data_IF_355790464810
#
_entry.id   IF_355790464810
#
_cell.length_a   1.000
_cell.length_b   1.000
_cell.length_c   1.000
_cell.angle_alpha   90.00
_cell.angle_beta   90.00
_cell.angle_gamma   90.00
#
_symmetry.space_group_name_H-M   'P 1'
#
loop_
_entity.id
_entity.type
_entity.pdbx_description
1 polymer ?
#
# COMPACT_ATOMS: atom_id res chain seq x y z
N UNK A 1 -3.56 -12.16 5.75
CA UNK A 1 -4.35 -11.98 7.01
C UNK A 1 -5.26 -10.85 6.99
N UNK A 2 -6.32 -10.17 7.44
CA UNK A 2 -7.01 -9.67 6.72
C UNK A 2 -6.44 -7.91 7.54
N UNK A 3 -6.27 -6.84 6.63
CA UNK A 3 -6.26 -5.59 7.26
C UNK A 3 -7.59 -4.69 7.24
N UNK A 4 -7.88 -3.98 8.24
CA UNK A 4 -8.59 -3.40 8.05
C UNK A 4 -8.74 -2.19 6.85
N UNK A 5 -9.95 -1.60 6.14
CA UNK A 5 -9.79 -0.74 5.37
C UNK A 5 -9.50 0.63 6.23
N UNK A 6 -9.79 1.27 7.09
CA UNK A 6 -9.23 1.93 7.70
C UNK A 6 -7.69 2.39 8.32
N UNK A 7 -7.18 0.66 8.34
CA UNK A 7 -5.59 0.87 8.44
C UNK A 7 -4.87 1.06 7.25
N UNK A 8 -5.86 1.47 6.10
CA UNK A 8 -4.96 1.57 4.33
C UNK A 8 -5.57 3.22 4.08
N UNK A 9 -4.54 3.37 3.50
CA UNK A 9 -4.58 4.88 2.28
C UNK A 9 -4.34 4.72 1.06
N UNK A 10 -4.87 4.89 0.09
CA UNK A 10 -4.70 4.61 -1.68
C UNK A 10 -4.35 5.86 -2.32
N UNK A 11 -3.04 5.90 -2.16
CA UNK A 11 -2.79 7.36 -2.84
C UNK A 11 -2.67 7.27 -4.14
N UNK A 12 -2.69 8.22 -5.16
CA UNK A 12 -2.37 8.48 -6.40
C UNK A 12 -1.39 9.89 -6.86
N UNK A 13 -0.45 9.67 -6.38
CA UNK A 13 0.55 11.14 -6.08
C UNK A 13 1.32 11.04 -7.79
N UNK A 14 2.64 10.51 -8.09
CA UNK A 14 3.29 10.37 -9.22
C UNK A 14 3.26 8.91 -9.48
N UNK A 15 2.88 8.93 -8.86
CA UNK A 15 2.88 6.35 -8.49
C UNK A 15 1.91 6.34 -7.75
N UNK A 16 0.94 5.22 -8.10
CA UNK A 16 0.33 4.89 -7.25
C UNK A 16 1.15 4.26 -6.15
N UNK A 17 0.28 4.44 -4.85
CA UNK A 17 0.78 4.14 -3.14
C UNK A 17 0.06 3.43 -2.44
N UNK A 18 0.49 2.59 -1.66
CA UNK A 18 -0.39 1.73 -0.67
C UNK A 18 -0.45 2.15 0.55
N UNK A 19 -0.46 3.31 1.95
CA UNK A 19 -0.20 2.78 3.37
C UNK A 19 -0.39 2.14 4.00
N UNK A 20 0.01 1.73 4.92
CA UNK A 20 -0.46 -0.03 5.63
C UNK A 20 0.02 0.57 6.75
N UNK A 21 -0.96 0.91 7.93
CA UNK A 21 -0.58 0.92 9.29
C UNK A 21 -0.76 0.09 10.28
N UNK A 22 0.23 -0.58 10.68
CA UNK A 22 -0.25 -1.44 11.83
C UNK A 22 -0.56 -3.18 10.75
N UNK A 23 0.32 -2.76 10.14
CA UNK A 23 0.44 -3.97 8.84
C UNK A 23 0.76 -5.20 9.45
N UNK A 24 0.22 -6.51 9.49
CA UNK A 24 0.57 -7.61 9.92
C UNK A 24 2.13 -7.87 9.43
N UNK A 25 2.10 -7.92 7.80
CA UNK A 25 3.43 -8.22 7.43
C UNK A 25 4.22 -6.96 7.50
N UNK A 26 4.57 -5.59 8.62
CA UNK A 26 5.05 -5.06 8.60
C UNK A 26 7.30 -5.30 8.71
N UNK A 27 7.29 -6.61 9.43
CA UNK A 27 8.63 -6.60 9.75
C UNK A 27 8.95 -7.90 8.87
N UNK A 28 8.22 -7.81 7.96
CA UNK A 28 8.35 -8.75 6.39
C UNK A 28 8.66 -7.94 5.43
N UNK A 29 8.87 -6.50 5.33
CA UNK A 29 9.37 -5.93 4.76
C UNK A 29 10.57 -5.14 4.52
N UNK A 30 11.24 -4.59 3.68
CA UNK A 30 12.59 -4.28 3.72
C UNK A 30 12.20 -2.46 4.36
N UNK A 31 13.60 -2.38 5.12
CA UNK A 31 13.27 -0.92 5.50
C UNK A 31 13.32 -0.06 4.66
N UNK A 32 12.18 1.08 4.55
CA UNK A 32 12.13 2.18 3.63
C UNK A 32 13.02 3.67 4.34
N UNK A 33 13.72 4.38 3.56
CA UNK A 33 14.32 5.35 3.83
C UNK A 33 13.89 6.45 3.53
N UNK A 34 13.69 8.04 3.80
CA UNK A 34 12.66 9.07 3.45
C UNK A 34 13.64 9.96 2.05
N UNK A 35 15.24 8.88 1.84
CA UNK A 35 15.98 9.96 1.51
C UNK A 35 16.04 8.97 0.15
N UNK A 36 15.82 7.79 -0.68
CA UNK A 36 15.88 7.32 -1.67
C UNK A 36 14.81 8.14 -2.72
N UNK A 37 15.39 8.55 -3.73
CA UNK A 37 14.33 8.80 -4.93
C UNK A 37 14.07 7.52 -5.47
N UNK A 38 14.67 5.93 -5.23
CA UNK A 38 13.30 4.93 -5.88
C UNK A 38 13.50 3.91 -4.61
N UNK A 39 12.56 3.27 -4.29
CA UNK A 39 12.39 3.17 -3.29
C UNK A 39 12.66 1.24 -3.62
N UNK A 40 13.11 0.55 -2.58
CA UNK A 40 13.66 -0.84 -2.68
C UNK A 40 12.42 -1.47 -3.45
N UNK A 41 13.25 -2.35 -3.82
CA UNK A 41 12.29 -3.32 -4.47
C UNK A 41 11.51 -4.45 -3.49
N UNK A 42 10.59 -4.53 -3.24
CA UNK A 42 10.42 -5.57 -2.51
C UNK A 42 10.37 -7.19 -3.15
N UNK A 43 11.72 -7.73 -3.00
CA UNK A 43 11.67 -9.37 -4.08
C UNK A 43 10.75 -10.33 -3.61
N UNK A 44 10.19 -11.06 -4.14
CA UNK A 44 9.59 -12.01 -3.76
C UNK A 44 7.75 -11.40 -3.62
N UNK A 45 7.69 -10.08 -3.32
CA UNK A 45 6.32 -9.64 -3.42
C UNK A 45 5.77 -8.90 -4.68
N UNK A 46 4.32 -9.56 -4.25
CA UNK A 46 3.46 -9.11 -5.20
C UNK A 46 1.95 -8.09 -4.99
N UNK A 47 1.56 -7.72 -5.61
CA UNK A 47 0.19 -6.82 -5.54
C UNK A 47 -0.77 -7.16 -6.61
N UNK A 48 -1.68 -7.28 -5.60
CA UNK A 48 -3.42 -7.59 -6.68
C UNK A 48 -4.31 -6.22 -6.49
N UNK A 49 -4.32 -5.55 -7.30
CA UNK A 49 -5.38 -4.63 -7.32
C UNK A 49 -6.66 -4.60 -7.75
N UNK A 50 -7.67 -4.65 -6.89
CA UNK A 50 -9.17 -4.41 -7.50
C UNK A 50 -10.04 -3.52 -6.79
N UNK A 51 -11.18 -3.33 -7.21
CA UNK A 51 -11.97 -2.14 -6.91
C UNK A 51 -12.62 -3.08 -5.44
N UNK A 52 -13.20 -3.88 -4.99
CA UNK A 52 -13.46 -4.25 -3.16
C UNK A 52 -12.25 -4.84 -2.97
N UNK A 53 -11.44 -5.27 -3.33
CA UNK A 53 -10.17 -5.78 -2.42
C UNK A 53 -8.59 -5.05 -2.84
N UNK A 54 -7.84 -5.20 -1.97
CA UNK A 54 -6.10 -5.48 -2.45
C UNK A 54 -5.08 -6.63 -1.93
N UNK A 55 -4.82 -7.43 -2.60
CA UNK A 55 -3.77 -8.38 -1.96
C UNK A 55 -2.10 -7.56 -1.91
N UNK A 56 -1.51 -7.66 -0.79
CA UNK A 56 -0.25 -7.61 -0.74
C UNK A 56 0.47 -9.03 -0.45
N UNK A 57 1.20 -10.26 -1.49
CA UNK A 57 0.99 -11.08 -1.48
C UNK A 57 2.92 -11.40 -0.75
N UNK A 58 3.93 -12.24 -0.48
CA UNK A 58 4.81 -11.99 -0.08
C UNK A 58 5.68 -13.54 0.14
N UNK A 59 6.34 -13.99 0.65
CA UNK A 59 6.92 -15.02 0.18
C UNK A 59 6.55 -15.78 1.82
N UNK A 60 6.39 -17.13 1.96
CA UNK A 60 5.66 -18.36 2.93
C UNK A 60 4.61 -17.66 3.26
N UNK A 61 4.41 -17.36 4.38
CA UNK A 61 2.70 -16.67 4.79
C UNK A 61 2.68 -15.04 5.25
N UNK A 62 3.63 -14.77 4.28
CA UNK A 62 4.08 -13.27 4.44
C UNK A 62 2.71 -12.51 3.63
N UNK A 63 1.74 -12.02 3.98
CA UNK A 63 0.58 -11.55 3.11
C UNK A 63 -0.70 -10.49 3.87
N UNK A 64 -1.39 -9.59 2.75
CA UNK A 64 -2.02 -8.73 3.59
C UNK A 64 -3.51 -8.62 2.49
N UNK A 65 -4.32 -8.73 3.07
CA UNK A 65 -5.51 -8.29 1.86
C UNK A 65 -6.12 -7.34 3.05
N UNK A 66 -6.27 -6.01 1.57
CA UNK A 66 -7.14 -4.93 2.31
C UNK A 66 -8.52 -4.94 1.60
N UNK A 67 -9.74 -4.26 2.36
CA UNK A 67 -10.97 -4.20 2.04
C UNK A 67 -10.57 -2.83 1.06
N UNK A 68 -10.65 -2.85 -0.10
CA UNK A 68 -10.73 -0.91 -0.55
C UNK A 68 -11.93 -0.02 -0.78
N UNK A 69 -13.30 -1.02 -1.18
CA UNK A 69 -14.39 -0.17 -0.94
C UNK A 69 -15.32 -0.67 -0.29
N UNK A 70 -15.75 -0.03 0.71
CA UNK A 70 -17.39 0.16 1.87
C UNK A 70 -18.50 -0.17 1.13
N UNK A 71 -19.40 -0.71 1.20
CA UNK A 71 -20.82 -1.08 0.43
C UNK A 71 -21.14 0.65 1.08
N UNK A 72 -21.16 1.31 1.80
CA UNK A 72 -21.63 2.59 1.55
C UNK A 72 -20.47 3.51 0.89
N UNK A 73 -19.77 3.21 0.00
CA UNK A 73 -19.03 4.02 -0.88
C UNK A 73 -19.55 5.31 -1.66
N UNK A 74 -18.73 6.07 -1.95
CA UNK A 74 -19.96 7.42 -2.52
C UNK A 74 -19.22 7.09 -4.09
N UNK A 75 -19.69 7.76 -5.42
CA UNK A 75 -19.23 7.65 -7.00
C UNK A 75 -17.36 8.11 -6.85
N UNK A 76 -17.53 9.09 -6.11
CA UNK A 76 -16.05 10.00 -6.29
C UNK A 76 -15.23 8.78 -5.31
N UNK A 77 -15.31 8.01 -4.30
CA UNK A 77 -14.11 6.71 -3.67
C UNK A 77 -14.59 5.66 -5.29
N UNK A 78 -15.51 5.36 -5.73
CA UNK A 78 -15.44 4.18 -6.75
C UNK A 78 -14.21 4.38 -7.81
N UNK A 79 -14.94 6.04 -8.41
CA UNK A 79 -14.12 6.06 -9.39
C UNK A 79 -12.24 6.73 -8.95
N UNK A 80 -12.13 7.18 -7.84
CA UNK A 80 -10.85 7.01 -7.27
C UNK A 80 -10.19 5.96 -7.27
N UNK A 81 -10.96 4.54 -6.53
CA UNK A 81 -10.31 3.47 -6.69
C UNK A 81 -9.94 2.40 -8.20
N UNK A 82 -10.96 3.44 -8.53
CA UNK A 82 -10.72 2.62 -10.28
C UNK A 82 -9.41 3.26 -11.13
N UNK A 83 -9.25 4.74 -10.61
CA UNK A 83 -8.03 5.10 -10.88
C UNK A 83 -6.86 4.60 -10.78
N UNK A 84 -6.76 4.66 -9.37
CA UNK A 84 -5.98 3.86 -8.48
C UNK A 84 -5.52 2.44 -9.12
N UNK A 85 -6.94 1.44 -9.36
CA UNK A 85 -6.24 0.24 -9.61
C UNK A 85 -5.66 0.40 -11.51
N UNK A 86 -6.20 1.05 -12.30
CA UNK A 86 -5.79 0.98 -13.31
C UNK A 86 -4.04 1.68 -13.44
N UNK A 87 -3.67 2.94 -12.49
CA UNK A 87 -2.17 3.36 -12.21
C UNK A 87 -1.44 2.09 -11.76
N UNK A 88 -2.36 1.14 -11.14
CA UNK A 88 -1.03 -0.22 -10.65
C UNK A 88 -0.49 -0.36 -11.67
N UNK A 89 -1.83 -1.00 -12.82
CA UNK A 89 -1.68 -2.44 -13.74
C UNK A 89 -0.85 -1.52 -14.94
N UNK A 90 -0.64 -0.02 -15.41
CA UNK A 90 -0.19 0.95 -15.95
C UNK A 90 1.38 0.93 -15.21
N UNK A 91 1.31 1.17 -14.44
CA UNK A 91 2.74 1.53 -13.73
C UNK A 91 3.64 0.37 -13.32
N UNK A 92 3.02 -1.29 -13.35
CA UNK A 92 3.30 -2.23 -13.44
C UNK A 92 3.76 -2.67 -11.81
N UNK A 93 2.76 -1.38 -10.85
CA UNK A 93 2.89 -2.04 -9.62
C UNK A 93 2.24 -0.95 -8.37
N UNK A 94 3.00 -1.46 -7.55
CA UNK A 94 2.58 0.35 -6.41
C UNK A 94 3.82 0.32 -5.61
N UNK A 95 4.10 1.25 -4.82
CA UNK A 95 4.77 1.52 -3.77
C UNK A 95 3.79 1.15 -2.24
N UNK A 96 4.32 -0.02 -1.59
CA UNK A 96 3.91 -0.37 -0.23
C UNK A 96 4.67 0.57 0.65
N UNK A 97 4.00 0.91 1.65
CA UNK A 97 4.47 1.57 2.96
C UNK A 97 3.99 1.05 3.34
N UNK A 98 4.62 0.70 5.01
CA UNK A 98 4.12 0.40 6.38
C UNK A 98 4.63 0.98 7.06
N UNK A 99 3.78 1.07 8.30
CA UNK A 99 3.73 2.66 9.46
C UNK A 99 3.21 1.65 10.56
N UNK A 100 4.21 1.79 11.63
CA UNK A 100 3.98 1.86 13.08
C UNK A 100 2.57 2.87 13.25
N UNK A 101 1.37 1.92 13.24
CA UNK A 101 0.02 3.01 13.67
C UNK A 101 -0.71 3.34 12.35
N UNK A 102 -2.07 3.46 12.52
CA UNK A 102 -2.98 4.03 11.64
C UNK A 102 -2.68 5.31 10.44
N UNK A 103 -2.19 4.98 9.02
CA UNK A 103 -2.11 5.98 8.61
C UNK A 103 -3.09 7.16 8.70
N UNK A 104 -3.08 8.55 8.09
CA UNK A 104 -3.85 9.62 8.35
C UNK A 104 -3.00 10.43 7.07
N UNK A 105 -3.86 10.52 6.00
CA UNK A 105 -3.00 11.35 4.67
C UNK A 105 -2.36 12.81 5.04
N UNK A 106 -2.52 13.13 6.29
CA UNK A 106 -2.02 14.68 6.45
C UNK A 106 -0.87 14.36 6.93
N UNK A 107 -0.35 13.36 7.39
CA UNK A 107 1.08 13.00 8.35
C UNK A 107 1.85 11.77 7.30
N UNK A 108 1.33 10.89 6.76
CA UNK A 108 2.21 9.60 6.27
C UNK A 108 3.15 10.08 5.85
N UNK A 109 3.74 11.31 5.23
CA UNK A 109 5.13 11.90 4.46
C UNK A 109 6.15 11.97 5.76
N UNK A 110 5.59 12.43 7.44
CA UNK A 110 5.97 12.87 7.97
C UNK A 110 6.62 11.67 8.64
N UNK A 111 5.31 10.77 9.13
CA UNK A 111 5.55 8.88 9.49
C UNK A 111 7.11 8.64 8.63
N UNK A 112 6.86 8.40 7.02
CA UNK A 112 8.14 8.08 6.60
C UNK A 112 9.46 8.43 6.99
N UNK A 113 9.49 9.95 7.45
CA UNK A 113 10.96 10.40 8.31
C UNK A 113 11.18 9.44 9.54
N UNK A 114 10.51 8.84 10.18
CA UNK A 114 10.42 8.85 11.28
C UNK A 114 11.78 7.25 11.41
N UNK A 115 12.24 6.89 9.99
CA UNK A 115 13.40 5.66 10.35
C UNK A 115 12.20 4.36 9.93
N UNK A 116 11.31 4.17 10.96
CA UNK A 116 10.40 2.86 11.41
C UNK A 116 9.91 2.82 10.04
N UNK A 117 9.40 3.49 9.17
CA UNK A 117 8.72 2.77 7.78
C UNK A 117 9.71 2.01 6.73
N UNK A 118 8.29 0.64 6.54
CA UNK A 118 9.15 -0.28 5.96
C UNK A 118 8.08 -0.21 4.35
N UNK A 119 8.71 -1.00 3.80
CA UNK A 119 8.25 -1.42 2.29
C UNK A 119 8.93 -1.25 1.01
N UNK A 120 8.71 -0.89 0.12
CA UNK A 120 9.40 -0.24 -0.99
C UNK A 120 8.03 -0.83 -2.28
N UNK A 121 8.77 -1.08 -3.73
CA UNK A 121 8.25 -1.06 -4.84
C UNK A 121 7.71 -2.87 -4.96
N UNK A 122 6.09 -2.63 -5.29
CA UNK A 122 5.54 -3.86 -5.47
C UNK A 122 5.28 -4.65 -6.55
N UNK A 123 6.01 -5.30 -7.81
CA UNK A 123 5.30 -5.75 -8.61
C UNK A 123 3.56 -6.16 -8.98
N UNK A 124 3.24 -6.14 -10.00
CA UNK A 124 1.68 -6.68 -10.11
C UNK A 124 1.72 -7.89 -10.19
N UNK A 125 0.78 -9.10 -9.53
CA UNK A 125 1.43 -10.30 -9.76
C UNK A 125 0.51 -10.84 -11.23
#
# INVERSE_FOLDING_TARGET
MLLPRDNALFLLESKPMLVLGDAPVHRHLPPLRASTQQPPLCEGWSILARLTLCVVDGPGEAGCLVPTLLPSAEADEVTHMNTWCAAVDEFGGAVVVSLDGRPSELHWKARLADGRARGGFVGVA
#
